data_IF_256279799530
#
_entry.id   IF_256279799530
#
_cell.length_a   1.000
_cell.length_b   1.000
_cell.length_c   1.000
_cell.angle_alpha   90.00
_cell.angle_beta   90.00
_cell.angle_gamma   90.00
#
_symmetry.space_group_name_H-M   'P 1'
#
loop_
_entity.id
_entity.type
_entity.pdbx_description
1 polymer ?
#
# COMPACT_ATOMS: atom_id res chain seq x y z
N UNK A 1 -17.38 -12.60 -13.44
CA UNK A 1 -15.65 -11.87 -13.48
C UNK A 1 -15.43 -10.97 -14.38
N UNK A 2 -15.40 -9.89 -15.00
CA UNK A 2 -14.85 -10.07 -16.30
C UNK A 2 -14.03 -9.18 -16.24
N UNK A 3 -12.81 -9.45 -16.05
CA UNK A 3 -11.45 -8.88 -16.55
C UNK A 3 -10.63 -9.37 -17.60
N UNK A 4 -10.31 -8.24 -18.61
CA UNK A 4 -9.76 -8.69 -19.85
C UNK A 4 -8.19 -8.54 -19.91
N UNK A 5 -7.76 -9.74 -19.79
CA UNK A 5 -6.22 -9.61 -19.70
C UNK A 5 -5.40 -9.93 -21.21
N UNK A 6 -4.67 -8.69 -21.69
CA UNK A 6 -3.64 -8.82 -22.98
C UNK A 6 -2.40 -8.45 -22.94
N UNK A 7 -1.49 -9.12 -23.54
CA UNK A 7 -0.44 -9.32 -23.69
C UNK A 7 0.59 -8.43 -24.90
N UNK A 8 0.99 -7.46 -24.86
CA UNK A 8 1.93 -6.58 -26.07
C UNK A 8 3.03 -6.96 -26.15
N UNK A 9 2.58 -7.89 -27.40
CA UNK A 9 3.42 -8.40 -28.48
C UNK A 9 4.58 -8.09 -28.79
N UNK A 10 4.89 -6.65 -28.66
CA UNK A 10 5.71 -5.94 -29.39
C UNK A 10 6.73 -5.69 -28.53
N UNK A 11 6.42 -5.22 -27.22
CA UNK A 11 6.86 -5.08 -25.54
C UNK A 11 7.36 -6.21 -25.07
N UNK A 12 6.83 -7.40 -25.36
CA UNK A 12 6.97 -8.63 -24.52
C UNK A 12 8.91 -8.78 -24.97
N UNK A 13 9.60 -9.15 -23.77
CA UNK A 13 10.95 -9.58 -24.26
C UNK A 13 10.83 -10.78 -23.75
N UNK A 14 10.07 -11.47 -23.26
CA UNK A 14 10.15 -12.82 -22.65
C UNK A 14 10.86 -13.14 -21.45
N UNK A 15 10.58 -12.39 -20.85
CA UNK A 15 11.46 -12.36 -19.45
C UNK A 15 11.36 -13.33 -18.51
N UNK A 16 10.13 -13.82 -18.58
CA UNK A 16 9.10 -15.01 -17.52
C UNK A 16 8.39 -14.31 -15.90
N UNK A 17 8.95 -13.14 -15.68
CA UNK A 17 8.83 -12.51 -14.46
C UNK A 17 7.03 -12.77 -14.38
N UNK A 18 6.11 -12.37 -15.19
CA UNK A 18 4.54 -12.69 -15.34
C UNK A 18 4.80 -13.91 -14.43
N UNK A 19 4.81 -15.04 -14.72
CA UNK A 19 4.94 -16.08 -14.74
C UNK A 19 5.12 -16.65 -13.15
N UNK A 20 6.78 -16.16 -12.60
CA UNK A 20 6.81 -16.88 -11.62
C UNK A 20 6.30 -15.66 -10.29
N UNK A 21 6.13 -14.69 -10.46
CA UNK A 21 5.10 -13.65 -9.71
C UNK A 21 3.52 -14.18 -9.47
N UNK A 22 2.89 -14.87 -10.49
CA UNK A 22 1.64 -15.14 -10.28
C UNK A 22 1.21 -16.47 -9.08
N UNK A 23 0.63 -15.72 -8.01
CA UNK A 23 -0.05 -16.59 -7.23
C UNK A 23 -1.13 -18.24 -7.67
N UNK A 24 -1.57 -17.74 -8.58
CA UNK A 24 -2.03 -19.14 -8.43
C UNK A 24 -1.11 -20.13 -9.78
N UNK A 25 -0.56 -19.85 -10.70
CA UNK A 25 0.55 -20.71 -11.17
C UNK A 25 1.94 -21.39 -9.51
N UNK A 26 1.88 -20.27 -8.76
CA UNK A 26 2.97 -20.86 -8.03
C UNK A 26 2.26 -22.17 -6.83
N UNK A 27 0.57 -21.76 -6.65
CA UNK A 27 -0.11 -22.47 -5.69
C UNK A 27 -0.30 -24.34 -6.47
N UNK A 28 -0.48 -24.07 -7.65
CA UNK A 28 -0.39 -24.80 -9.10
C UNK A 28 0.80 -25.88 -9.00
N UNK A 29 1.91 -24.82 -8.91
CA UNK A 29 3.08 -25.40 -9.48
C UNK A 29 4.15 -25.44 -8.17
N UNK A 30 5.25 -26.35 -8.05
CA UNK A 30 5.87 -26.67 -6.78
C UNK A 30 7.21 -25.60 -7.49
N UNK A 31 7.29 -25.90 -8.16
CA UNK A 31 8.66 -25.81 -9.04
C UNK A 31 8.41 -23.87 -9.86
N UNK A 32 7.43 -23.35 -9.88
CA UNK A 32 7.14 -21.88 -9.84
C UNK A 32 6.98 -21.00 -8.44
N UNK A 33 6.43 -21.93 -7.37
CA UNK A 33 6.85 -21.63 -6.08
C UNK A 33 8.48 -21.58 -5.69
N UNK A 34 9.40 -22.63 -6.39
CA UNK A 34 10.40 -22.36 -5.88
C UNK A 34 11.29 -21.99 -6.94
N UNK A 35 10.51 -21.00 -7.90
CA UNK A 35 11.75 -20.49 -8.93
C UNK A 35 12.43 -21.00 -9.86
N UNK A 36 11.87 -22.08 -10.56
CA UNK A 36 12.41 -22.95 -11.23
C UNK A 36 10.90 -23.30 -12.15
N UNK A 37 11.43 -23.56 -13.80
CA UNK A 37 10.54 -23.25 -14.78
C UNK A 37 9.63 -25.07 -14.66
N UNK A 38 8.65 -25.20 -14.95
CA UNK A 38 7.39 -25.84 -14.48
C UNK A 38 6.71 -26.37 -15.18
N UNK A 39 5.47 -27.24 -15.51
CA UNK A 39 4.33 -27.86 -15.99
C UNK A 39 3.34 -27.32 -17.15
N UNK A 40 3.79 -27.22 -17.95
CA UNK A 40 2.80 -26.51 -19.70
C UNK A 40 1.33 -26.08 -19.04
N UNK A 41 0.66 -27.39 -18.47
CA UNK A 41 -0.83 -27.68 -17.98
C UNK A 41 -1.71 -27.04 -17.50
N UNK A 42 -1.24 -26.44 -16.33
CA UNK A 42 -2.18 -25.84 -14.87
C UNK A 42 -2.15 -24.69 -14.74
N UNK A 43 -1.82 -23.68 -15.86
CA UNK A 43 -0.65 -22.33 -15.81
C UNK A 43 -1.62 -21.64 -16.22
N UNK A 44 -1.74 -19.89 -16.02
CA UNK A 44 -2.34 -18.79 -16.28
C UNK A 44 -1.14 -18.63 -17.29
N UNK A 45 -0.49 -18.56 -17.90
CA UNK A 45 0.70 -18.17 -18.66
C UNK A 45 2.00 -19.33 -19.04
N UNK A 46 2.91 -18.66 -19.91
CA UNK A 46 4.35 -19.58 -20.09
C UNK A 46 5.06 -18.51 -21.30
N UNK A 47 6.10 -18.71 -20.91
CA UNK A 47 7.24 -18.13 -22.12
C UNK A 47 7.13 -19.18 -22.42
N UNK A 48 6.84 -18.86 -24.49
CA UNK A 48 6.99 -19.82 -25.09
C UNK A 48 8.00 -18.63 -26.69
N UNK A 49 9.20 -19.28 -27.60
CA UNK A 49 9.75 -18.29 -28.33
C UNK A 49 10.16 -16.94 -28.11
N UNK A 50 10.64 -16.81 -26.72
CA UNK A 50 10.67 -15.86 -26.17
C UNK A 50 9.89 -14.95 -25.98
N UNK A 51 8.54 -14.82 -25.87
CA UNK A 51 7.48 -14.41 -25.63
C UNK A 51 6.70 -14.75 -24.33
N UNK A 52 6.02 -14.47 -23.70
CA UNK A 52 4.53 -14.86 -22.41
C UNK A 52 3.45 -14.91 -23.68
N UNK A 53 2.96 -16.06 -22.87
CA UNK A 53 1.96 -16.73 -24.09
C UNK A 53 0.65 -16.59 -22.61
N UNK A 54 -0.59 -16.56 -22.81
CA UNK A 54 -1.92 -16.74 -21.97
C UNK A 54 -1.62 -18.48 -22.65
N UNK A 55 -2.31 -19.18 -21.46
CA UNK A 55 -2.11 -20.71 -21.60
C UNK A 55 -4.11 -21.31 -21.31
N UNK A 56 -3.97 -20.12 -19.88
CA UNK A 56 -5.64 -20.85 -19.84
C UNK A 56 -5.86 -19.73 -18.36
N UNK A 57 -6.23 -18.51 -19.38
CA UNK A 57 -6.83 -17.31 -18.60
C UNK A 57 -8.59 -17.64 -17.64
N UNK A 58 -8.83 -18.39 -17.50
CA UNK A 58 -10.01 -19.19 -16.56
C UNK A 58 -9.12 -19.18 -15.56
N UNK A 59 -8.11 -19.68 -14.95
CA UNK A 59 -7.30 -20.14 -13.76
C UNK A 59 -6.64 -18.29 -13.22
N UNK A 60 -6.77 -17.25 -13.80
CA UNK A 60 -7.04 -15.68 -13.62
C UNK A 60 -7.40 -15.38 -12.31
N UNK A 61 -7.27 -14.65 -11.75
CA UNK A 61 -7.68 -14.31 -10.65
C UNK A 61 -8.22 -12.47 -10.39
N UNK A 62 -7.36 -12.08 -11.65
CA UNK A 62 -7.11 -10.57 -11.92
C UNK A 62 -6.37 -9.72 -10.82
N UNK A 63 -5.75 -10.49 -9.89
CA UNK A 63 -4.74 -9.89 -8.85
C UNK A 63 -4.07 -8.63 -9.64
N UNK A 64 -3.46 -8.81 -10.83
CA UNK A 64 -2.74 -7.77 -11.25
C UNK A 64 -1.30 -7.79 -10.97
N UNK A 65 -0.94 -8.66 -10.30
CA UNK A 65 1.02 -8.90 -9.84
C UNK A 65 2.13 -8.53 -11.09
N UNK A 66 1.30 -9.45 -11.98
CA UNK A 66 2.38 -9.57 -13.48
C UNK A 66 2.39 -8.14 -14.18
N UNK A 67 1.18 -7.51 -13.97
CA UNK A 67 1.12 -6.34 -14.71
C UNK A 67 2.40 -5.29 -13.92
N UNK A 68 2.59 -5.54 -12.72
CA UNK A 68 3.55 -4.54 -11.75
C UNK A 68 4.90 -5.22 -11.71
N UNK A 69 4.74 -6.63 -12.11
CA UNK A 69 6.17 -7.10 -12.53
C UNK A 69 6.62 -6.90 -13.71
N UNK A 70 5.92 -6.47 -14.72
CA UNK A 70 6.43 -6.37 -16.28
C UNK A 70 7.77 -5.51 -16.31
N UNK A 71 8.62 -5.87 -16.76
CA UNK A 71 9.90 -4.68 -16.47
C UNK A 71 9.69 -3.63 -17.58
N UNK A 72 8.94 -3.88 -18.88
CA UNK A 72 8.32 -3.52 -19.98
C UNK A 72 7.03 -2.96 -20.55
N UNK A 73 6.28 -3.17 -19.24
CA UNK A 73 4.92 -2.65 -19.13
C UNK A 73 4.15 -3.21 -20.71
N UNK A 74 4.25 -4.20 -21.01
CA UNK A 74 3.45 -5.23 -21.75
C UNK A 74 2.73 -6.35 -21.31
N UNK A 75 1.98 -6.00 -20.20
CA UNK A 75 0.45 -7.04 -19.58
C UNK A 75 -0.41 -5.66 -19.33
N UNK A 76 -1.51 -5.70 -19.72
CA UNK A 76 -2.40 -4.78 -19.44
C UNK A 76 -3.50 -5.96 -19.35
N UNK A 77 -3.79 -5.52 -17.89
CA UNK A 77 -5.60 -6.22 -17.21
C UNK A 77 -6.12 -5.28 -16.71
N UNK A 78 -7.48 -5.00 -17.61
CA UNK A 78 -8.78 -4.30 -17.85
C UNK A 78 -9.87 -4.98 -16.86
N UNK A 79 -10.29 -4.21 -16.07
CA UNK A 79 -11.07 -4.74 -15.04
C UNK A 79 -12.54 -4.32 -15.43
N UNK A 80 -13.51 -4.81 -15.85
CA UNK A 80 -15.20 -4.59 -16.77
C UNK A 80 -15.46 -4.07 -15.15
N UNK A 81 -15.12 -3.62 -14.02
CA UNK A 81 -15.66 -3.24 -12.96
C UNK A 81 -16.92 -2.21 -13.10
N UNK A 82 -18.62 -2.09 -13.24
CA UNK A 82 -18.98 -1.22 -13.71
C UNK A 82 -18.36 0.08 -12.76
N UNK A 83 -18.23 1.28 -13.67
CA UNK A 83 -17.97 2.36 -12.76
C UNK A 83 -18.32 2.64 -11.38
N UNK A 84 -19.82 2.40 -10.89
CA UNK A 84 -20.64 2.39 -10.23
C UNK A 84 -20.05 1.80 -8.52
N UNK A 85 -19.38 0.66 -8.80
CA UNK A 85 -18.23 0.08 -8.30
C UNK A 85 -17.12 0.71 -7.44
N UNK A 86 -16.66 2.06 -8.65
CA UNK A 86 -15.69 2.68 -8.06
C UNK A 86 -15.90 3.44 -6.34
N UNK A 87 -15.43 3.22 -5.73
CA UNK A 87 -15.75 4.31 -4.21
C UNK A 87 -14.60 4.76 -4.37
N UNK A 88 -14.74 6.24 -3.85
CA UNK A 88 -13.62 6.92 -3.62
C UNK A 88 -13.38 6.65 -2.10
N UNK A 89 -12.30 6.36 -1.91
CA UNK A 89 -12.10 5.96 -0.30
C UNK A 89 -10.89 6.73 -0.08
N UNK A 90 -10.65 7.17 1.01
CA UNK A 90 -9.78 8.09 1.58
C UNK A 90 -8.36 7.48 1.62
N UNK A 91 -7.53 8.39 1.19
CA UNK A 91 -6.02 7.40 1.18
C UNK A 91 -5.61 6.67 2.45
N UNK A 92 -5.74 6.93 3.39
CA UNK A 92 -6.20 6.22 4.88
C UNK A 92 -6.38 4.44 4.73
N UNK A 93 -7.32 4.63 3.83
CA UNK A 93 -7.87 3.20 3.63
C UNK A 93 -7.78 2.49 2.32
N UNK A 94 -6.90 3.15 1.98
CA UNK A 94 -6.94 2.35 0.33
C UNK A 94 -6.53 0.57 0.62
N UNK A 95 -5.72 0.30 1.52
CA UNK A 95 -5.20 -0.57 2.24
C UNK A 95 -6.09 -1.62 3.09
N UNK A 96 -7.33 -1.12 3.33
CA UNK A 96 -8.36 -1.58 4.18
C UNK A 96 -9.05 -2.60 3.20
N UNK A 97 -8.89 -4.19 3.57
CA UNK A 97 -9.91 -4.65 2.83
C UNK A 97 -10.53 -5.96 3.85
N UNK A 98 -12.08 -6.52 3.54
CA UNK A 98 -12.70 -7.20 4.23
C UNK A 98 -13.00 -7.23 5.50
N UNK A 99 -12.92 -7.72 6.46
CA UNK A 99 -13.63 -7.58 7.55
C UNK A 99 -12.81 -6.56 8.66
N UNK A 100 -11.49 -6.72 8.23
CA UNK A 100 -10.88 -5.68 9.10
C UNK A 100 -11.26 -3.67 8.56
N UNK A 101 -11.53 -3.71 7.23
CA UNK A 101 -12.27 -2.33 6.71
C UNK A 101 -13.58 -2.38 7.26
N UNK A 102 -14.46 -3.54 7.51
CA UNK A 102 -15.70 -3.36 8.52
C UNK A 102 -15.55 -3.11 9.35
N UNK A 103 -14.35 -3.44 10.23
CA UNK A 103 -14.26 -3.13 11.81
C UNK A 103 -13.81 -1.74 12.19
N UNK A 104 -13.12 -1.09 11.35
CA UNK A 104 -12.24 0.10 10.92
C UNK A 104 -13.54 1.25 10.55
N UNK A 105 -14.01 1.07 9.46
CA UNK A 105 -15.54 1.70 9.74
C UNK A 105 -17.02 1.55 10.49
N UNK A 106 -17.20 0.42 10.96
CA UNK A 106 -17.85 0.20 12.12
C UNK A 106 -17.28 1.44 13.32
N UNK A 107 -16.15 1.34 13.53
CA UNK A 107 -15.82 2.20 14.53
C UNK A 107 -15.62 3.32 14.32
N UNK A 108 -15.31 3.97 13.25
CA UNK A 108 -15.84 5.25 12.36
C UNK A 108 -17.11 5.94 12.77
N UNK A 109 -17.57 4.87 12.89
CA UNK A 109 -19.25 5.49 12.81
C UNK A 109 -19.75 5.34 14.17
N UNK A 110 -19.29 4.64 15.16
CA UNK A 110 -19.68 4.23 16.25
C UNK A 110 -17.92 3.92 17.26
N UNK A 111 -17.91 4.79 18.04
CA UNK A 111 -16.80 4.84 18.93
C UNK A 111 -16.74 3.87 20.30
N UNK A 112 -15.99 3.41 21.05
CA UNK A 112 -15.87 2.97 22.18
C UNK A 112 -16.76 1.15 22.20
N UNK A 113 -16.83 1.05 21.02
CA UNK A 113 -17.28 -0.98 20.86
C UNK A 113 -16.34 -1.81 21.34
N UNK A 114 -17.37 -2.61 22.32
CA UNK A 114 -16.51 -4.00 22.56
C UNK A 114 -16.45 -5.16 21.88
N UNK A 115 -15.43 -5.89 21.63
CA UNK A 115 -15.19 -6.76 21.01
C UNK A 115 -16.46 -7.90 20.39
N UNK A 116 -17.59 -8.10 21.61
CA UNK A 116 -18.62 -8.74 21.58
C UNK A 116 -19.80 -7.93 20.26
N UNK A 117 -20.03 -6.85 20.47
CA UNK A 117 -20.75 -5.27 19.81
C UNK A 117 -20.15 -5.30 18.11
N UNK A 118 -18.61 -5.58 18.18
CA UNK A 118 -18.91 -5.40 16.99
C UNK A 118 -18.90 -6.95 15.89
N UNK A 119 -18.60 -7.94 16.96
CA UNK A 119 -18.77 -9.74 16.10
C UNK A 119 -20.13 -9.54 15.79
N UNK A 120 -21.14 -8.71 16.85
CA UNK A 120 -22.65 -9.20 16.84
C UNK A 120 -22.80 -8.52 15.11
N UNK A 121 -22.87 -7.27 15.13
CA UNK A 121 -22.63 -5.88 14.01
C UNK A 121 -22.47 -6.63 13.01
N UNK A 122 -21.25 -7.14 12.93
CA UNK A 122 -20.90 -7.92 11.35
C UNK A 122 -20.84 -9.49 11.25
N UNK A 123 -21.64 -9.75 12.29
CA UNK A 123 -22.34 -11.57 12.27
C UNK A 123 -20.83 -12.51 11.97
N UNK A 124 -19.28 -11.90 12.52
CA UNK A 124 -18.30 -12.82 12.61
C UNK A 124 -17.95 -13.02 14.06
N UNK A 125 -16.75 -13.98 14.27
CA UNK A 125 -16.38 -14.32 15.20
C UNK A 125 -15.91 -13.73 16.61
N UNK A 126 -16.51 -13.64 17.81
CA UNK A 126 -15.09 -12.98 18.79
C UNK A 126 -14.01 -12.65 18.51
N UNK A 127 -13.40 -13.91 18.22
CA UNK A 127 -11.64 -14.42 17.70
C UNK A 127 -11.22 -13.57 16.90
N UNK A 128 -12.10 -13.58 15.77
CA UNK A 128 -12.22 -12.88 14.52
C UNK A 128 -11.75 -11.57 14.55
N UNK A 129 -12.54 -10.87 15.25
CA UNK A 129 -12.61 -9.23 15.61
C UNK A 129 -11.28 -9.06 16.23
N UNK A 130 -11.14 -9.95 17.66
CA UNK A 130 -9.61 -9.77 17.72
C UNK A 130 -8.38 -9.62 17.11
N UNK A 131 -8.37 -10.67 16.13
CA UNK A 131 -7.12 -10.58 15.34
C UNK A 131 -7.17 -9.17 14.04
N UNK A 132 -8.33 -8.97 13.71
CA UNK A 132 -8.31 -7.78 13.15
C UNK A 132 -8.39 -6.34 14.30
N UNK A 133 -8.75 -6.47 15.26
CA UNK A 133 -8.68 -5.07 15.95
C UNK A 133 -6.86 -5.54 16.04
N UNK A 134 -6.32 -6.10 16.45
CA UNK A 134 -5.05 -6.04 17.12
C UNK A 134 -3.81 -6.10 15.69
N UNK A 135 -4.45 -6.66 14.29
CA UNK A 135 -3.57 -5.78 13.03
C UNK A 135 -3.65 -4.37 12.93
N UNK A 136 -5.37 -3.85 13.44
CA UNK A 136 -5.89 -2.51 13.26
C UNK A 136 -4.62 -1.67 14.17
N UNK A 137 -4.35 -2.20 15.64
CA UNK A 137 -3.83 -1.59 16.46
C UNK A 137 -2.68 -1.66 16.18
N UNK A 138 -1.79 -2.57 15.50
CA UNK A 138 -0.23 -2.51 15.28
C UNK A 138 -0.05 -1.55 13.97
N UNK A 139 -0.93 -1.67 13.44
CA UNK A 139 -0.81 0.24 12.38
C UNK A 139 -1.78 1.13 12.62
N UNK A 140 -1.73 1.33 13.89
CA UNK A 140 -1.64 2.72 14.60
C UNK A 140 -3.27 3.52 14.41
N UNK A 141 -4.35 2.37 13.83
CA UNK A 141 -5.51 2.80 13.07
C UNK A 141 -6.84 2.98 14.58
N UNK A 142 -6.36 2.10 15.29
CA UNK A 142 -8.09 1.58 16.28
C UNK A 142 -6.98 1.64 17.96
N UNK A 143 -7.41 1.97 18.61
CA UNK A 143 -7.01 2.31 20.07
C UNK A 143 -7.73 1.41 21.09
N UNK A 144 -7.39 1.13 22.51
CA UNK A 144 -8.06 0.71 23.28
C UNK A 144 -8.70 2.35 24.09
N UNK A 145 -9.85 1.95 23.94
CA UNK A 145 -11.04 3.10 24.16
C UNK A 145 -11.11 2.90 25.78
N UNK A 146 -11.93 3.81 26.60
CA UNK A 146 -12.57 3.15 27.88
C UNK A 146 -13.01 1.28 28.28
N UNK A 147 -12.47 1.07 29.30
CA UNK A 147 -12.78 -0.26 30.23
C UNK A 147 -14.56 -0.18 30.32
N UNK A 148 -15.17 -0.89 30.09
CA UNK A 148 -16.38 -0.93 30.22
C UNK A 148 -16.45 -2.73 30.73
N UNK A 149 -16.97 -2.65 32.21
CA UNK A 149 -17.03 -3.95 32.89
C UNK A 149 -15.64 -5.22 32.61
N UNK A 150 -14.66 -4.05 33.00
CA UNK A 150 -13.25 -5.01 32.43
C UNK A 150 -12.54 -5.25 31.52
N UNK A 151 -13.67 -5.29 29.87
CA UNK A 151 -12.84 -5.18 29.23
C UNK A 151 -12.52 -4.15 28.65
N UNK A 152 -11.98 -4.05 27.20
CA UNK A 152 -11.26 -2.43 26.56
C UNK A 152 -12.35 -2.31 25.39
N UNK A 153 -12.90 -1.33 25.39
CA UNK A 153 -13.67 -0.98 24.18
C UNK A 153 -12.75 -0.49 23.33
N UNK A 154 -12.79 -0.08 21.76
CA UNK A 154 -12.09 0.17 20.86
C UNK A 154 -12.55 1.47 20.15
N UNK A 155 -11.57 2.24 19.66
CA UNK A 155 -11.90 3.65 18.94
C UNK A 155 -11.32 3.68 17.41
N UNK A 156 -11.65 4.59 16.57
CA UNK A 156 -10.58 4.96 15.43
C UNK A 156 -9.75 6.17 16.38
N UNK A 157 -8.60 6.73 15.84
CA UNK A 157 -7.88 8.03 15.53
C UNK A 157 -9.37 9.05 15.42
N UNK A 158 -10.11 9.57 15.93
CA UNK A 158 -10.65 11.17 16.08
C UNK A 158 -9.75 11.87 16.68
N UNK A 159 -8.94 12.62 15.71
CA UNK A 159 -8.21 13.97 16.21
C UNK A 159 -8.97 14.54 17.31
N UNK A 160 -8.71 14.32 18.40
CA UNK A 160 -9.66 14.84 19.29
C UNK A 160 -9.22 16.34 19.00
N UNK A 161 -10.53 17.34 18.90
CA UNK A 161 -10.34 18.87 18.62
C UNK A 161 -9.44 19.57 19.62
N UNK A 162 -8.24 19.76 19.53
CA UNK A 162 -7.31 20.29 20.34
C UNK A 162 -8.60 21.80 20.83
N UNK A 163 -9.01 21.42 21.89
CA UNK A 163 -9.90 22.60 22.79
C UNK A 163 -8.37 23.27 23.30
N UNK A 164 -7.90 24.21 22.85
CA UNK A 164 -7.02 25.27 23.10
C UNK A 164 -7.34 25.89 24.07
N UNK A 165 -7.22 25.90 25.59
CA UNK A 165 -7.35 26.76 26.25
C UNK A 165 -6.87 27.84 26.28
N UNK A 166 -7.33 28.72 26.22
CA UNK A 166 -6.71 30.21 25.39
C UNK A 166 -6.21 30.71 26.60
N UNK A 167 -4.87 30.33 27.10
CA UNK A 167 -3.84 30.59 27.95
C UNK A 167 -3.10 31.85 26.95
N UNK A 168 -3.32 33.05 27.29
CA UNK A 168 -2.40 33.88 26.37
C UNK A 168 -0.96 33.80 26.69
N UNK A 169 -0.42 33.88 25.24
CA UNK A 169 0.28 35.00 24.35
C UNK A 169 0.19 34.24 23.12
N UNK A 170 -0.11 35.23 22.24
CA UNK A 170 0.04 35.39 20.92
C UNK A 170 1.15 35.46 20.30
N UNK A 171 1.94 34.46 20.21
CA UNK A 171 3.16 34.44 19.58
C UNK A 171 3.00 34.29 17.98
N UNK A 172 2.97 35.85 17.56
CA UNK A 172 2.66 35.95 16.24
C UNK A 172 3.73 35.40 15.37
N UNK A 173 3.71 33.85 14.80
CA UNK A 173 4.96 33.65 14.50
C UNK A 173 5.20 33.74 12.94
N UNK A 174 6.20 34.80 12.51
CA UNK A 174 6.40 35.60 11.86
C UNK A 174 7.40 34.77 10.71
N UNK A 175 6.72 34.58 9.59
CA UNK A 175 7.04 33.44 8.42
C UNK A 175 8.04 34.78 7.88
N UNK A 176 9.10 34.42 7.81
CA UNK A 176 9.62 34.79 6.11
C UNK A 176 9.07 34.66 5.05
N UNK A 177 8.41 35.42 4.48
CA UNK A 177 7.87 35.07 2.95
C UNK A 177 9.22 34.45 2.18
N UNK A 178 10.45 34.94 1.87
CA UNK A 178 11.38 34.84 1.16
C UNK A 178 11.98 33.47 1.34
N UNK A 179 12.19 32.90 2.68
CA UNK A 179 12.79 31.81 2.74
C UNK A 179 11.28 31.07 2.33
N UNK A 180 10.19 31.05 2.54
CA UNK A 180 9.35 29.94 2.64
C UNK A 180 8.70 30.06 0.74
N UNK A 181 9.16 31.01 -0.09
CA UNK A 181 9.46 30.24 -1.56
C UNK A 181 10.47 30.19 -2.00
N UNK A 182 11.23 30.57 -1.62
CA UNK A 182 12.67 29.79 -1.45
C UNK A 182 13.01 27.94 -1.79
N UNK A 183 12.32 27.72 -0.36
CA UNK A 183 11.60 26.24 0.10
C UNK A 183 10.62 25.65 -0.60
N UNK A 184 9.59 26.62 -1.08
CA UNK A 184 9.03 25.53 -2.03
C UNK A 184 9.45 25.42 -3.53
N UNK A 185 9.80 26.49 -4.23
CA UNK A 185 10.91 26.69 -5.41
C UNK A 185 11.75 25.60 -5.27
N UNK A 186 12.60 24.92 -4.43
CA UNK A 186 13.50 23.62 -4.33
C UNK A 186 12.70 22.80 -3.91
N UNK A 187 11.61 22.34 -3.31
CA UNK A 187 10.94 21.46 -3.44
C UNK A 187 10.13 21.15 -4.74
N UNK A 188 9.78 21.75 -5.52
CA UNK A 188 8.89 21.55 -6.60
C UNK A 188 9.96 21.10 -7.86
N UNK A 189 11.02 21.69 -7.59
CA UNK A 189 12.41 21.28 -8.69
C UNK A 189 12.76 20.44 -7.91
N UNK A 190 13.09 19.57 -7.04
CA UNK A 190 13.41 18.19 -6.70
C UNK A 190 12.38 17.39 -6.86
N UNK A 191 10.93 17.63 -6.64
CA UNK A 191 10.09 16.76 -7.27
C UNK A 191 10.31 16.25 -8.66
N UNK A 192 10.12 17.66 -9.63
CA UNK A 192 10.15 17.12 -11.03
C UNK A 192 11.66 16.83 -11.30
N UNK A 193 12.33 16.53 -10.42
CA UNK A 193 13.83 16.18 -10.92
C UNK A 193 13.72 14.86 -10.27
N UNK A 194 12.80 14.49 -9.32
CA UNK A 194 12.26 13.14 -8.97
C UNK A 194 11.22 12.01 -9.96
N UNK A 195 10.71 13.52 -10.48
CA UNK A 195 9.80 12.16 -11.48
C UNK A 195 10.28 11.71 -12.81
N UNK A 196 11.61 11.64 -13.00
CA UNK A 196 12.37 10.50 -13.92
C UNK A 196 12.36 9.46 -12.96
N UNK A 197 11.75 8.25 -13.08
CA UNK A 197 11.93 7.07 -13.05
C UNK A 197 12.64 6.78 -11.87
N UNK A 198 13.36 7.17 -10.72
CA UNK A 198 14.43 6.12 -10.26
C UNK A 198 13.92 6.28 -8.50
N UNK A 199 13.23 7.36 -8.07
CA UNK A 199 12.59 7.75 -6.76
C UNK A 199 11.62 6.34 -6.16
N UNK A 200 10.67 5.96 -6.71
CA UNK A 200 9.93 4.72 -6.44
C UNK A 200 10.86 3.56 -5.95
N UNK A 201 12.07 3.12 -7.28
CA UNK A 201 12.94 2.27 -6.40
C UNK A 201 13.54 2.39 -5.89
N UNK A 202 13.65 3.70 -4.82
CA UNK A 202 14.68 4.36 -4.16
C UNK A 202 13.72 3.98 -2.46
N UNK A 203 12.39 4.04 -2.52
CA UNK A 203 11.61 4.22 -1.72
C UNK A 203 11.22 2.81 -1.40
N UNK A 204 10.72 1.86 -2.33
CA UNK A 204 10.56 0.51 -2.04
C UNK A 204 11.69 0.00 -1.83
N UNK A 205 13.18 -0.08 -2.06
CA UNK A 205 14.26 -0.22 -1.45
C UNK A 205 15.26 0.08 0.00
N UNK A 206 14.33 0.98 0.40
CA UNK A 206 15.10 1.47 1.90
C UNK A 206 16.62 1.82 1.50
N UNK A 207 16.50 2.59 0.48
CA UNK A 207 17.92 3.08 -0.15
C UNK A 207 18.16 4.48 0.25
N UNK A 208 16.68 5.06 -0.32
CA UNK A 208 16.68 6.86 0.61
C UNK A 208 17.33 7.17 1.66
N UNK A 209 16.85 5.99 2.69
CA UNK A 209 16.72 6.59 4.16
C UNK A 209 18.55 6.42 4.47
N UNK A 210 18.90 5.61 3.83
CA UNK A 210 20.23 4.84 4.00
C UNK A 210 21.23 6.21 3.04
N UNK A 211 20.54 6.74 2.26
CA UNK A 211 21.81 7.84 1.80
C UNK A 211 21.21 9.41 2.64
N UNK A 212 19.99 9.43 3.26
CA UNK A 212 19.76 10.35 4.08
C UNK A 212 20.76 10.26 5.26
N UNK A 213 21.21 9.32 6.20
CA UNK A 213 22.01 8.94 7.04
C UNK A 213 23.19 9.08 6.56
N UNK A 214 24.10 8.63 5.75
CA UNK A 214 24.99 9.38 5.25
C UNK A 214 25.13 10.47 4.82
N UNK A 215 24.07 11.30 4.45
CA UNK A 215 24.31 12.79 4.18
C UNK A 215 24.26 13.16 5.43
N UNK A 216 23.44 13.02 6.54
CA UNK A 216 23.37 13.33 8.19
C UNK A 216 24.60 13.39 8.95
N UNK A 217 25.41 11.75 8.51
CA UNK A 217 26.17 11.91 9.16
C UNK A 217 27.78 11.89 8.46
N UNK A 218 27.41 12.75 7.52
CA UNK A 218 29.08 12.98 6.61
C UNK A 218 29.60 14.12 7.72
N UNK A 219 31.01 13.92 7.62
CA UNK A 219 31.82 15.12 8.81
C UNK A 219 32.00 15.79 7.65
N UNK A 220 31.90 17.35 8.04
CA UNK A 220 32.08 18.60 7.57
C UNK A 220 33.56 18.47 6.81
N UNK A 221 33.83 18.31 5.25
CA UNK A 221 35.28 18.35 5.50
C UNK A 221 35.67 20.27 5.81
N UNK A 222 37.06 19.96 6.17
CA UNK A 222 37.45 21.37 6.66
C UNK A 222 37.34 22.46 5.97
N UNK A 223 36.91 23.44 6.12
CA UNK A 223 37.95 24.69 5.66
C UNK A 223 37.66 25.38 6.87
N UNK A 224 39.01 26.08 7.05
CA UNK A 224 39.63 27.00 7.81
C UNK A 224 40.25 26.70 9.43
N UNK A 225 41.39 26.15 9.58
CA UNK A 225 42.66 26.64 10.04
C UNK A 225 43.61 27.73 9.39
N UNK A 226 44.01 28.77 9.95
CA UNK A 226 44.67 29.78 10.25
C UNK A 226 46.18 29.40 10.18
#
# INVERSE_FOLDING_TARGET
MGFEFKIDDELCVGCGNCVVVCPVDALNSADIAGGKGHNMEELTRVVSNGRAIVVDSALCNGCGTCVIACPVDALILNNQAPEELLKTVDAEETDLVGIKADIFNLLKKQENLMIPQIAQALGVSTREVFLHLMALKREDRVFEGERVGGRFAYTTIQLKPVVIEAKGEEEVLVIDKEKAERIRTKLEAAIESFGKTKVRLMIETNKLDRALEVVANKPKKGGDEK
#
